data_IF_976735104943
#
_entry.id   IF_976735104943
#
_cell.length_a   1.000
_cell.length_b   1.000
_cell.length_c   1.000
_cell.angle_alpha   90.00
_cell.angle_beta   90.00
_cell.angle_gamma   90.00
#
_symmetry.space_group_name_H-M   'P 1'
#
loop_
_entity.id
_entity.type
_entity.pdbx_description
1 polymer ?
#
# COMPACT_ATOMS: atom_id res chain seq x y z
N UNK A 1 13.19 4.47 8.49
CA UNK A 1 11.96 3.99 8.87
C UNK A 1 11.71 3.26 9.87
N UNK A 2 12.42 1.77 10.91
CA UNK A 2 12.90 1.08 12.02
C UNK A 2 12.34 2.52 13.01
N UNK A 3 13.44 3.46 12.54
CA UNK A 3 13.45 3.89 13.62
C UNK A 3 12.20 4.91 14.34
N UNK A 4 11.81 5.21 14.00
CA UNK A 4 9.81 5.43 14.25
C UNK A 4 9.65 4.48 14.72
N UNK A 5 9.25 3.40 14.15
CA UNK A 5 8.77 2.36 14.60
C UNK A 5 8.71 2.07 16.31
N UNK A 6 10.24 2.07 16.17
CA UNK A 6 11.01 1.88 17.57
C UNK A 6 10.65 3.19 18.43
N UNK A 7 10.83 4.11 18.14
CA UNK A 7 10.33 5.42 19.13
C UNK A 7 8.79 5.00 19.40
N UNK A 8 7.88 4.73 18.73
CA UNK A 8 6.49 4.28 18.99
C UNK A 8 6.18 2.70 19.66
N UNK A 9 7.30 2.68 19.68
CA UNK A 9 7.56 1.05 21.00
C UNK A 9 6.43 -0.10 20.29
N UNK A 10 6.50 0.29 19.00
CA UNK A 10 5.51 -1.15 17.33
C UNK A 10 6.67 -2.05 17.19
N UNK A 11 5.70 -3.40 17.96
CA UNK A 11 6.75 -5.04 17.60
C UNK A 11 6.66 -4.63 15.97
N UNK A 12 8.00 -4.81 15.08
CA UNK A 12 7.77 -5.59 13.67
C UNK A 12 8.73 -6.56 14.10
N UNK A 13 8.34 -7.15 12.69
CA UNK A 13 8.98 -9.20 12.30
C UNK A 13 9.43 -8.85 10.88
N UNK A 14 10.63 -9.04 10.62
CA UNK A 14 11.37 -9.11 9.32
C UNK A 14 11.83 -10.26 8.92
N UNK A 15 10.85 -10.31 7.37
CA UNK A 15 10.50 -11.40 6.60
C UNK A 15 11.92 -10.66 5.55
N UNK A 16 12.74 -11.68 5.00
CA UNK A 16 13.63 -11.45 4.22
C UNK A 16 12.62 -11.69 2.91
N UNK A 17 12.04 -13.02 3.04
CA UNK A 17 11.14 -13.22 1.61
C UNK A 17 10.59 -12.65 1.35
N UNK A 18 9.48 -11.51 1.68
CA UNK A 18 8.56 -10.86 1.23
C UNK A 18 9.41 -9.76 0.60
N UNK A 19 10.61 -9.65 -0.35
CA UNK A 19 10.68 -8.70 -0.80
C UNK A 19 10.07 -8.08 -2.39
N UNK A 20 10.47 -7.42 -2.97
CA UNK A 20 9.59 -7.33 -4.76
C UNK A 20 10.16 -8.56 -5.18
N UNK A 21 11.02 -9.00 -5.46
CA UNK A 21 11.13 -10.44 -6.68
C UNK A 21 9.62 -11.24 -6.44
N UNK A 22 9.24 -11.75 -7.55
CA UNK A 22 8.21 -12.75 -7.72
C UNK A 22 9.34 -14.12 -7.27
N UNK A 23 8.99 -15.06 -6.50
CA UNK A 23 9.33 -16.23 -6.24
C UNK A 23 8.64 -17.10 -5.78
N UNK A 24 8.10 -18.48 -6.20
CA UNK A 24 6.47 -18.67 -5.66
C UNK A 24 7.16 -19.73 -4.36
N UNK A 25 8.29 -20.21 -4.27
CA UNK A 25 8.47 -20.99 -3.29
C UNK A 25 8.56 -19.92 -1.92
N UNK A 26 9.37 -18.84 -2.27
CA UNK A 26 9.97 -17.63 -1.16
C UNK A 26 7.91 -17.34 -0.54
N UNK A 27 7.71 -16.76 -1.92
CA UNK A 27 6.03 -16.45 -1.49
C UNK A 27 5.26 -17.35 -0.53
N UNK A 28 4.83 -18.45 -1.28
CA UNK A 28 4.44 -19.27 0.08
C UNK A 28 5.20 -19.77 1.06
N UNK A 29 6.32 -19.86 1.44
CA UNK A 29 6.41 -19.63 2.26
C UNK A 29 6.54 -18.68 3.32
N UNK A 30 6.38 -17.37 2.83
CA UNK A 30 6.58 -15.88 3.44
C UNK A 30 4.86 -15.99 4.36
N UNK A 31 4.13 -16.59 2.77
CA UNK A 31 2.37 -17.03 3.18
C UNK A 31 2.24 -17.50 4.35
N UNK A 32 3.22 -18.90 4.17
CA UNK A 32 2.46 -20.00 5.91
C UNK A 32 3.63 -19.04 6.68
N UNK A 33 4.45 -18.11 6.94
CA UNK A 33 4.86 -17.00 7.96
C UNK A 33 3.75 -16.12 8.99
N UNK A 34 3.10 -15.73 7.88
CA UNK A 34 2.16 -14.88 7.64
C UNK A 34 1.00 -15.75 8.55
N UNK A 35 0.51 -16.18 8.07
CA UNK A 35 -0.26 -17.10 8.47
C UNK A 35 -0.62 -17.81 9.77
N UNK A 36 0.73 -18.54 10.43
CA UNK A 36 1.40 -19.03 11.52
C UNK A 36 1.11 -17.89 12.96
N UNK A 37 1.74 -16.56 11.99
CA UNK A 37 1.82 -14.98 12.66
C UNK A 37 0.62 -14.92 13.03
N UNK A 38 -0.57 -14.61 12.21
CA UNK A 38 -2.21 -14.75 12.64
C UNK A 38 -2.42 -15.60 13.68
N UNK A 39 -2.30 -16.86 13.18
CA UNK A 39 -2.56 -17.69 14.60
C UNK A 39 -2.22 -17.26 15.76
N UNK A 40 -1.18 -17.09 15.76
CA UNK A 40 -0.42 -16.91 17.28
C UNK A 40 -1.20 -15.32 17.90
N UNK A 41 -1.02 -14.22 16.95
CA UNK A 41 -1.80 -13.05 17.68
C UNK A 41 -2.88 -12.98 17.69
N UNK A 42 -3.37 -13.74 16.82
CA UNK A 42 -4.82 -13.55 16.68
C UNK A 42 -5.92 -12.10 16.40
N UNK A 43 -5.26 -11.60 15.53
CA UNK A 43 -5.62 -10.41 15.08
C UNK A 43 -6.75 -9.54 14.90
N UNK A 44 -7.58 -8.65 15.21
CA UNK A 44 -8.82 -8.09 14.88
C UNK A 44 -8.62 -7.91 13.69
N UNK A 45 -7.95 -6.71 13.28
CA UNK A 45 -7.76 -6.47 11.83
C UNK A 45 -6.25 -6.60 11.59
N UNK A 46 -6.25 -6.93 10.40
CA UNK A 46 -4.70 -7.14 8.93
C UNK A 46 -5.19 -5.85 8.23
N UNK A 47 -4.27 -5.23 8.52
CA UNK A 47 -3.59 -3.77 7.08
C UNK A 47 -2.67 -4.28 6.54
N UNK A 48 -3.20 -4.49 5.06
CA UNK A 48 -2.14 -4.51 4.56
C UNK A 48 -1.81 -3.61 3.00
N UNK A 49 -0.78 -3.08 2.55
CA UNK A 49 0.05 -2.61 1.77
C UNK A 49 0.77 -3.02 0.38
N UNK A 50 1.20 -2.27 -0.61
CA UNK A 50 1.43 -2.76 -1.93
C UNK A 50 1.51 -3.56 -2.33
N UNK A 51 1.81 -4.62 -4.01
CA UNK A 51 1.32 -5.33 -4.64
C UNK A 51 1.00 -6.61 -3.64
N UNK A 52 2.81 -7.22 -3.93
CA UNK A 52 3.01 -8.60 -3.12
C UNK A 52 2.97 -9.04 -2.18
N UNK A 53 3.19 -8.26 -1.00
CA UNK A 53 2.76 -8.31 0.44
C UNK A 53 1.31 -8.01 0.68
N UNK A 54 0.63 -7.38 -0.36
CA UNK A 54 -0.84 -6.96 0.27
C UNK A 54 -1.61 -8.89 -0.36
N UNK A 55 -0.85 -9.08 -1.68
CA UNK A 55 -2.01 -10.30 -1.71
C UNK A 55 -1.75 -11.42 -0.62
N UNK A 56 -0.63 -11.77 -0.37
CA UNK A 56 0.29 -12.76 0.43
C UNK A 56 -0.75 -12.76 1.67
N UNK A 57 -0.37 -11.42 2.25
CA UNK A 57 -0.87 -10.77 3.60
C UNK A 57 -2.71 -11.17 4.16
N UNK A 58 -3.24 -10.95 2.63
CA UNK A 58 -4.50 -11.08 2.67
C UNK A 58 -4.86 -12.35 2.41
N UNK A 59 -4.25 -13.14 1.69
CA UNK A 59 -4.41 -14.87 1.59
C UNK A 59 -4.24 -15.43 2.88
N UNK A 60 -3.03 -15.16 3.37
CA UNK A 60 -2.83 -15.33 4.75
C UNK A 60 -4.32 -14.99 6.06
N UNK A 61 -3.84 -14.22 6.01
CA UNK A 61 -5.63 -13.36 7.17
C UNK A 61 -6.55 -14.13 7.08
N UNK A 62 -7.50 -14.22 5.46
CA UNK A 62 -7.95 -15.02 5.58
C UNK A 62 -8.27 -16.50 5.77
N UNK A 63 -7.46 -17.21 5.78
CA UNK A 63 -6.97 -18.46 5.75
C UNK A 63 -6.58 -18.41 7.50
N UNK A 64 -5.98 -17.71 7.81
CA UNK A 64 -6.23 -17.23 9.52
C UNK A 64 -7.45 -17.22 10.33
N UNK A 65 -8.44 -16.40 9.13
CA UNK A 65 -10.00 -16.44 9.96
C UNK A 65 -10.02 -14.62 10.35
N UNK A 66 -9.12 -14.05 10.29
CA UNK A 66 -9.10 -12.73 10.60
C UNK A 66 -10.71 -12.00 10.59
N UNK A 67 -11.04 -11.64 11.18
CA UNK A 67 -12.03 -10.87 11.00
C UNK A 67 -12.30 -9.51 10.09
N UNK A 68 -11.32 -8.42 9.93
CA UNK A 68 -11.29 -7.32 9.18
C UNK A 68 -9.88 -7.34 8.49
N UNK A 69 -9.95 -7.70 6.86
CA UNK A 69 -8.87 -7.47 6.32
C UNK A 69 -8.80 -6.30 5.32
N UNK A 70 -8.09 -5.29 5.88
CA UNK A 70 -7.93 -3.93 5.35
C UNK A 70 -6.99 -4.06 4.22
N UNK A 71 -7.10 -3.50 2.62
CA UNK A 71 -5.84 -3.29 1.92
C UNK A 71 -6.15 -1.75 1.31
N UNK A 72 -4.79 -0.89 1.70
CA UNK A 72 -4.43 0.48 0.92
C UNK A 72 -4.11 -0.01 -0.53
N UNK A 73 -4.08 0.94 -1.83
CA UNK A 73 -3.80 1.26 -2.73
C UNK A 73 -3.09 2.82 -2.63
N UNK A 74 -1.86 2.40 -2.77
CA UNK A 74 -1.31 4.19 -2.77
C UNK A 74 -0.72 4.75 -4.24
N UNK A 75 -1.44 3.92 -5.41
CA UNK A 75 -1.25 4.54 -6.70
C UNK A 75 -2.11 4.00 -7.93
N UNK A 76 -2.11 4.41 -9.14
CA UNK A 76 -2.44 3.75 -10.05
C UNK A 76 -1.56 1.97 -10.61
N UNK A 77 -2.40 1.54 -10.45
CA UNK A 77 -2.01 -0.03 -10.44
C UNK A 77 -2.01 -0.50 -11.78
N UNK A 78 -3.55 -0.10 -12.54
CA UNK A 78 -3.94 -0.99 -13.66
C UNK A 78 -3.39 0.18 -14.82
N UNK A 79 -3.09 1.29 -14.98
CA UNK A 79 -3.00 2.00 -15.97
C UNK A 79 -1.31 2.73 -16.48
N UNK A 80 -0.86 2.23 -17.02
CA UNK A 80 0.16 2.79 -18.02
C UNK A 80 1.54 1.83 -17.63
N UNK A 81 1.84 1.20 -16.66
CA UNK A 81 2.88 0.65 -15.97
C UNK A 81 2.93 -0.87 -16.94
N UNK A 82 2.15 -1.64 -17.42
CA UNK A 82 2.19 -2.59 -17.90
C UNK A 82 1.69 -3.11 -19.28
N UNK A 83 2.36 -3.90 -19.98
CA UNK A 83 1.12 -4.20 -21.86
C UNK A 83 0.10 -4.70 -21.57
N UNK A 84 -1.03 -4.73 -22.22
CA UNK A 84 -2.00 -4.97 -21.90
C UNK A 84 -3.01 -6.07 -21.39
N UNK A 85 -2.37 -6.99 -21.86
CA UNK A 85 -2.30 -8.86 -21.47
C UNK A 85 -1.92 -8.61 -19.87
N UNK A 86 -0.94 -8.45 -19.28
CA UNK A 86 -0.23 -8.27 -17.77
C UNK A 86 -1.53 -7.40 -17.13
N UNK A 87 -1.91 -5.99 -17.74
CA UNK A 87 -2.78 -5.66 -16.75
C UNK A 87 -3.83 -6.10 -16.56
N UNK A 88 -4.43 -6.85 -17.41
CA UNK A 88 -5.83 -8.02 -17.19
C UNK A 88 -5.46 -8.68 -16.00
N UNK A 89 -4.45 -9.82 -16.23
CA UNK A 89 -4.35 -10.94 -14.99
C UNK A 89 -3.73 -9.78 -13.57
N UNK A 90 -3.43 -9.12 -13.18
CA UNK A 90 -3.73 -8.08 -12.42
C UNK A 90 -4.95 -7.91 -11.54
N UNK A 91 -6.14 -7.07 -13.06
CA UNK A 91 -6.79 -6.75 -12.60
C UNK A 91 -7.79 -8.04 -12.24
N UNK A 92 -7.55 -9.56 -13.03
CA UNK A 92 -7.89 -10.30 -12.43
C UNK A 92 -7.82 -11.04 -10.93
N UNK A 93 -6.31 -10.85 -10.67
CA UNK A 93 -6.07 -11.27 -9.53
C UNK A 93 -6.35 -10.22 -8.25
N UNK A 94 -6.24 -8.76 -8.31
CA UNK A 94 -6.92 -7.94 -7.64
C UNK A 94 -8.34 -8.19 -7.35
N UNK A 95 -8.99 -8.25 -8.28
CA UNK A 95 -10.81 -8.40 -8.10
C UNK A 95 -11.36 -9.77 -7.35
N UNK A 96 -10.42 -10.80 -7.24
CA UNK A 96 -10.00 -12.04 -6.30
C UNK A 96 -9.71 -11.73 -4.67
N UNK A 97 -9.11 -10.89 -4.74
CA UNK A 97 -8.26 -10.52 -3.59
C UNK A 97 -8.99 -9.37 -2.88
N UNK A 98 -9.73 -9.01 -3.86
CA UNK A 98 -10.81 -7.72 -3.45
C UNK A 98 -12.25 -8.67 -2.65
N UNK A 99 -12.38 -9.24 -3.12
CA UNK A 99 -13.64 -10.53 -2.06
C UNK A 99 -12.96 -10.81 -1.05
N UNK A 100 -11.75 -11.06 -0.64
CA UNK A 100 -10.87 -11.49 0.46
C UNK A 100 -10.95 -10.46 1.34
N UNK A 101 -11.04 -9.07 0.93
CA UNK A 101 -10.31 -8.03 2.21
C UNK A 101 -12.08 -7.66 2.43
N UNK A 102 -12.20 -6.90 3.82
CA UNK A 102 -13.32 -6.57 4.18
C UNK A 102 -13.63 -5.03 3.56
N UNK A 103 -12.64 -4.32 3.58
CA UNK A 103 -12.24 -2.94 3.14
C UNK A 103 -10.98 -2.88 1.92
N UNK A 104 -11.52 -1.63 1.49
CA UNK A 104 -10.31 -1.06 0.64
C UNK A 104 -10.40 0.08 0.76
N UNK A 105 -9.07 0.84 0.79
CA UNK A 105 -8.64 2.02 1.44
C UNK A 105 -7.54 2.54 -0.51
N UNK A 106 -8.34 3.80 -0.30
CA UNK A 106 -7.58 4.72 -1.08
C UNK A 106 -7.07 5.98 -0.82
N UNK A 107 -5.61 6.35 -1.45
CA UNK A 107 -5.02 7.64 -1.03
C UNK A 107 -5.54 8.64 -1.57
N UNK A 108 -6.16 8.60 -2.92
CA UNK A 108 -6.79 9.51 -3.72
C UNK A 108 -8.28 9.16 -4.20
N UNK A 109 -8.83 10.29 -5.01
CA UNK A 109 -9.96 10.06 -5.84
C UNK A 109 -9.60 9.36 -7.00
N UNK A 110 -8.46 9.67 -7.74
CA UNK A 110 -7.88 9.15 -9.00
C UNK A 110 -7.82 7.80 -8.98
N UNK A 111 -7.60 7.34 -7.47
CA UNK A 111 -7.15 5.84 -7.33
C UNK A 111 -8.43 5.06 -7.10
N UNK A 112 -9.38 5.45 -6.10
CA UNK A 112 -10.74 5.40 -6.33
C UNK A 112 -11.36 4.65 -7.75
N UNK A 113 -11.83 5.84 -8.52
CA UNK A 113 -11.97 6.09 -9.57
C UNK A 113 -11.51 4.65 -10.52
N UNK A 114 -10.10 5.08 -11.00
CA UNK A 114 -9.70 3.61 -11.28
C UNK A 114 -9.91 1.94 -10.66
N UNK A 115 -10.39 2.23 -9.53
CA UNK A 115 -10.43 0.43 -8.99
C UNK A 115 -11.42 0.34 -9.48
N UNK A 116 -12.67 1.43 -9.71
CA UNK A 116 -14.41 1.25 -9.89
C UNK A 116 -14.39 1.18 -11.56
N UNK A 117 -13.48 1.91 -12.38
CA UNK A 117 -13.69 1.81 -13.44
C UNK A 117 -13.19 0.36 -14.04
N UNK A 118 -12.33 -0.54 -13.26
CA UNK A 118 -11.83 -1.93 -13.77
C UNK A 118 -12.57 -2.97 -13.01
N UNK A 119 -14.01 -2.26 -12.08
CA UNK A 119 -14.83 -3.13 -11.29
C UNK A 119 -13.65 -3.99 -10.23
N UNK A 120 -12.87 -3.37 -9.62
CA UNK A 120 -11.78 -3.89 -8.19
C UNK A 120 -12.68 -4.46 -7.41
N UNK A 121 -13.56 -3.95 -6.99
CA UNK A 121 -14.31 -3.89 -5.70
C UNK A 121 -15.83 -2.86 -5.77
N UNK A 122 -16.87 -3.44 -5.23
CA UNK A 122 -18.00 -2.27 -5.65
C UNK A 122 -18.15 -1.39 -4.48
N UNK A 123 -18.49 -0.22 -4.95
CA UNK A 123 -18.28 1.29 -4.46
C UNK A 123 -18.47 1.31 -2.68
N UNK A 124 -19.65 0.88 -2.20
CA UNK A 124 -19.20 0.97 -0.90
C UNK A 124 -18.47 -0.17 0.00
N UNK A 125 -17.43 -0.66 -0.97
CA UNK A 125 -16.19 -1.10 -0.16
C UNK A 125 -15.14 -0.23 -0.25
N UNK A 126 -14.92 0.73 -1.05
CA UNK A 126 -13.73 1.61 -1.75
C UNK A 126 -13.90 3.08 -0.33
N UNK A 127 -13.05 3.22 -0.17
CA UNK A 127 -13.03 4.83 0.88
C UNK A 127 -11.65 5.23 0.45
N UNK A 128 -11.51 6.89 0.47
CA UNK A 128 -10.90 7.36 0.61
C UNK A 128 -10.27 7.95 1.67
N UNK A 129 -8.57 7.66 2.01
CA UNK A 129 -8.04 7.94 3.28
C UNK A 129 -6.36 8.91 2.63
N UNK A 130 -6.77 9.92 2.47
CA UNK A 130 -6.00 10.87 2.15
C UNK A 130 -4.53 10.68 2.92
N UNK A 131 -3.24 10.99 2.74
CA UNK A 131 -2.22 11.12 3.68
C UNK A 131 -2.38 12.01 4.69
N UNK A 132 -2.30 11.97 6.08
CA UNK A 132 -2.20 12.81 6.98
C UNK A 132 -0.62 13.46 7.20
N UNK A 133 -0.55 14.33 5.77
CA UNK A 133 0.65 15.55 6.19
C UNK A 133 0.45 16.49 6.97
N UNK A 134 0.86 17.18 7.92
CA UNK A 134 0.62 18.50 8.35
C UNK A 134 1.73 19.79 7.46
N UNK A 135 0.07 20.34 6.68
CA UNK A 135 0.42 21.17 5.50
C UNK A 135 1.22 22.47 6.11
N UNK A 136 1.03 23.02 7.89
CA UNK A 136 1.35 23.79 8.02
C UNK A 136 2.31 24.41 8.03
N UNK A 137 3.72 23.29 8.32
CA UNK A 137 4.76 23.61 8.01
C UNK A 137 5.45 24.35 6.96
N UNK A 138 4.34 24.28 5.42
CA UNK A 138 4.09 24.46 4.28
C UNK A 138 3.58 26.26 4.20
N UNK A 139 3.11 26.48 5.25
CA UNK A 139 2.10 27.95 5.31
C UNK A 139 2.86 29.00 4.87
N UNK A 140 4.47 28.78 4.94
CA UNK A 140 5.30 30.27 5.04
C UNK A 140 6.34 30.01 3.68
N UNK A 141 6.32 28.99 3.05
CA UNK A 141 7.23 28.03 2.18
C UNK A 141 7.75 29.53 1.20
N UNK A 142 6.45 30.43 0.70
CA UNK A 142 6.83 31.34 -0.41
C UNK A 142 7.85 32.23 -0.09
N UNK A 143 8.12 32.89 1.79
CA UNK A 143 8.89 33.62 2.11
C UNK A 143 10.05 32.98 1.88
N UNK A 144 10.42 31.81 1.88
CA UNK A 144 12.30 30.96 1.54
C UNK A 144 11.96 31.10 0.22
N UNK A 145 11.64 31.26 -0.61
CA UNK A 145 11.73 30.81 -2.49
C UNK A 145 13.18 31.47 -2.35
N UNK A 146 13.95 31.14 -2.79
CA UNK A 146 15.50 31.00 -3.13
C UNK A 146 16.64 30.65 -2.32
N UNK A 147 16.00 30.62 -0.88
CA UNK A 147 17.35 30.15 -0.35
C UNK A 147 18.01 29.34 -0.03
N UNK A 148 17.03 28.22 -0.70
CA UNK A 148 17.22 26.74 -0.47
C UNK A 148 18.38 26.96 -2.37
N UNK A 149 18.59 27.65 -2.94
CA UNK A 149 18.91 27.78 -4.14
C UNK A 149 20.02 28.52 -3.90
N UNK A 150 20.62 29.72 -3.14
CA UNK A 150 21.69 30.24 -2.48
C UNK A 150 22.58 29.55 -2.07
N UNK A 151 21.79 28.60 -1.12
CA UNK A 151 22.75 27.71 -0.18
C UNK A 151 23.61 26.61 -0.80
N UNK A 152 22.99 26.39 -2.02
CA UNK A 152 23.20 25.24 -3.45
C UNK A 152 23.86 25.32 -4.07
N UNK A 153 24.13 27.23 -4.11
CA UNK A 153 25.09 27.97 -5.51
C UNK A 153 24.29 28.05 -6.91
N UNK A 154 23.02 27.26 -6.87
CA UNK A 154 21.95 27.44 -8.23
C UNK A 154 21.30 28.84 -8.50
N UNK A 155 21.84 28.90 -9.86
CA UNK A 155 21.39 30.50 -10.33
C UNK A 155 19.59 30.43 -10.36
N UNK A 156 19.70 31.66 -10.67
CA UNK A 156 18.14 31.93 -10.25
C UNK A 156 17.57 32.09 -11.28
N UNK A 157 17.78 31.66 -12.80
CA UNK A 157 17.60 31.38 -13.74
C UNK A 157 17.07 30.26 -13.94
N UNK A 158 15.50 29.87 -14.15
CA UNK A 158 14.68 29.20 -14.87
C UNK A 158 14.44 29.96 -16.42
N UNK A 159 14.30 29.29 -17.43
CA UNK A 159 14.05 29.70 -18.55
C UNK A 159 12.43 29.24 -18.50
#
# INVERSE_FOLDING_TARGET
MTDLAEEYGLRFHFYNNLGARLSPLNDLYACSKLWRLMRLTSPRIVHTHTAKAGALGRIAAKLAKVPIIVHTFHGHVFTGYWGSGISKIIIFIERILARLSTVILTVSESVRYELLQHNIAPPEKIYVLPLGLDLNIYKNCSAKTGEFRQELGIGTVYP
#
